data_IF_361585084257
#
_entry.id   IF_361585084257
#
_cell.length_a   1.000
_cell.length_b   1.000
_cell.length_c   1.000
_cell.angle_alpha   90.00
_cell.angle_beta   90.00
_cell.angle_gamma   90.00
#
_symmetry.space_group_name_H-M   'P 1'
#
loop_
_entity.id
_entity.type
_entity.pdbx_description
1 polymer ?
#
# COMPACT_ATOMS: atom_id res chain seq x y z
N UNK A 1 37.82 -62.80 -29.30
CA UNK A 1 37.62 -61.08 -29.67
C UNK A 1 38.63 -60.46 -28.98
N UNK A 2 39.53 -59.77 -30.07
CA UNK A 2 40.47 -59.01 -28.84
C UNK A 2 39.57 -57.23 -29.22
N UNK A 3 39.22 -57.13 -27.91
CA UNK A 3 39.09 -55.65 -28.24
C UNK A 3 39.83 -54.69 -28.07
N UNK A 4 40.52 -53.76 -29.34
CA UNK A 4 41.39 -53.41 -29.37
C UNK A 4 41.42 -52.13 -28.22
N UNK A 5 42.83 -52.58 -27.47
CA UNK A 5 43.34 -51.17 -26.02
C UNK A 5 42.87 -50.15 -26.65
N UNK A 6 43.08 -49.44 -27.50
CA UNK A 6 42.63 -48.12 -28.11
C UNK A 6 41.55 -47.75 -28.00
N UNK A 7 40.46 -48.55 -28.19
CA UNK A 7 38.75 -48.73 -27.87
C UNK A 7 38.57 -48.28 -26.07
N UNK A 8 39.27 -49.21 -25.45
CA UNK A 8 39.03 -48.90 -23.91
C UNK A 8 39.71 -47.46 -23.41
N UNK A 9 41.08 -47.38 -24.27
CA UNK A 9 41.54 -45.93 -23.78
C UNK A 9 40.77 -44.32 -23.80
N UNK A 10 40.47 -44.65 -24.89
CA UNK A 10 39.34 -43.92 -25.38
C UNK A 10 37.92 -43.60 -24.68
N UNK A 11 37.34 -44.62 -23.97
CA UNK A 11 36.16 -44.93 -23.20
C UNK A 11 36.61 -44.14 -21.93
N UNK A 12 37.95 -44.64 -20.98
CA UNK A 12 38.42 -44.14 -20.01
C UNK A 12 38.15 -42.53 -19.73
N UNK A 13 38.90 -42.10 -21.02
CA UNK A 13 39.21 -40.63 -21.15
C UNK A 13 37.68 -39.98 -21.21
N UNK A 14 36.93 -40.35 -21.15
CA UNK A 14 35.49 -39.79 -21.39
C UNK A 14 34.60 -39.63 -20.25
N UNK A 15 34.89 -41.06 -19.59
CA UNK A 15 34.36 -41.04 -18.51
C UNK A 15 35.00 -40.30 -17.45
N UNK A 16 36.67 -40.08 -16.94
CA UNK A 16 37.05 -39.27 -16.57
C UNK A 16 36.96 -37.70 -16.60
N UNK A 17 36.38 -37.70 -17.93
CA UNK A 17 36.27 -36.17 -18.44
C UNK A 17 34.96 -35.81 -17.75
N UNK A 18 33.83 -36.67 -18.12
CA UNK A 18 32.36 -36.13 -17.73
C UNK A 18 32.63 -36.35 -16.12
N UNK A 19 33.42 -37.02 -15.05
CA UNK A 19 33.45 -37.03 -13.97
C UNK A 19 34.33 -35.45 -13.58
N UNK A 20 35.10 -34.90 -14.16
CA UNK A 20 35.22 -33.98 -13.61
C UNK A 20 34.40 -32.78 -14.14
N UNK A 21 34.11 -33.29 -15.25
CA UNK A 21 32.81 -31.88 -15.41
C UNK A 21 31.60 -31.44 -14.63
N UNK A 22 30.84 -32.97 -13.89
CA UNK A 22 30.29 -32.53 -12.81
C UNK A 22 30.56 -32.58 -11.86
N UNK A 23 31.99 -32.55 -11.33
CA UNK A 23 32.85 -31.97 -10.21
C UNK A 23 33.07 -30.48 -10.42
N UNK A 24 33.34 -30.49 -10.92
CA UNK A 24 33.47 -28.75 -11.42
C UNK A 24 32.07 -28.25 -11.54
N UNK A 25 31.03 -28.68 -12.18
CA UNK A 25 29.70 -27.99 -12.10
C UNK A 25 29.05 -27.79 -10.99
N UNK A 26 29.55 -28.87 -9.44
CA UNK A 26 29.22 -28.86 -8.10
C UNK A 26 30.06 -27.79 -7.44
N UNK A 27 31.30 -27.21 -8.21
CA UNK A 27 32.23 -26.38 -7.56
C UNK A 27 31.60 -25.10 -7.93
N UNK A 28 31.40 -24.84 -9.47
CA UNK A 28 30.94 -23.26 -9.87
C UNK A 28 29.39 -23.18 -9.76
N UNK A 29 28.12 -24.05 -9.51
CA UNK A 29 27.12 -23.72 -9.10
C UNK A 29 27.17 -23.41 -7.70
N UNK A 30 27.48 -22.11 -6.90
CA UNK A 30 27.40 -21.47 -5.42
C UNK A 30 25.95 -22.71 -5.64
N UNK A 31 25.65 -23.39 -4.83
CA UNK A 31 24.74 -24.03 -3.96
C UNK A 31 24.48 -23.00 -2.95
N UNK A 32 23.13 -21.73 -3.25
CA UNK A 32 22.69 -20.80 -2.26
C UNK A 32 22.42 -21.60 -0.80
N UNK A 33 23.21 -22.11 -0.05
CA UNK A 33 22.46 -21.96 1.05
C UNK A 33 21.28 -21.45 0.99
N UNK A 34 20.60 -21.41 2.21
CA UNK A 34 19.22 -21.03 2.52
C UNK A 34 19.32 -20.36 3.59
N UNK A 35 20.08 -19.04 3.74
CA UNK A 35 20.35 -18.55 4.98
C UNK A 35 19.89 -19.02 6.02
N UNK A 36 20.73 -19.76 6.80
CA UNK A 36 19.84 -20.08 8.20
C UNK A 36 19.45 -18.92 8.91
N UNK A 37 18.28 -18.82 9.13
CA UNK A 37 17.91 -17.72 9.64
C UNK A 37 16.73 -17.01 9.82
N UNK A 38 15.52 -17.14 8.48
CA UNK A 38 14.46 -16.47 8.10
C UNK A 38 13.77 -18.24 7.67
N UNK A 39 13.30 -18.76 8.27
CA UNK A 39 12.28 -19.75 8.03
C UNK A 39 11.68 -19.66 6.83
N UNK A 40 10.73 -20.58 6.01
CA UNK A 40 10.08 -20.41 4.55
C UNK A 40 8.86 -19.17 4.81
N UNK A 41 8.68 -18.41 3.97
CA UNK A 41 7.24 -17.34 4.39
C UNK A 41 6.43 -18.20 4.19
N UNK A 42 5.65 -17.23 4.79
CA UNK A 42 3.87 -17.72 5.05
C UNK A 42 3.54 -17.78 3.74
N UNK A 43 2.87 -18.78 3.42
CA UNK A 43 2.16 -19.15 2.51
C UNK A 43 0.66 -19.32 2.63
N UNK A 44 -0.27 -18.59 1.65
CA UNK A 44 -1.84 -19.12 2.05
C UNK A 44 -2.05 -19.59 -0.03
N UNK A 45 -3.24 -20.42 0.33
CA UNK A 45 -4.01 -20.53 -0.81
C UNK A 45 -5.61 -19.69 -0.68
N UNK A 46 -5.55 -19.44 -1.79
CA UNK A 46 -6.95 -18.30 -2.15
C UNK A 46 -7.82 -18.82 -2.69
N UNK A 47 -8.87 -18.35 -3.05
CA UNK A 47 -9.66 -18.64 -3.74
C UNK A 47 -9.20 -19.16 -5.50
N UNK A 48 -9.59 -20.38 -6.08
CA UNK A 48 -9.33 -20.23 -7.30
C UNK A 48 -8.02 -21.15 -7.70
N UNK A 49 -7.38 -21.25 -6.24
CA UNK A 49 -6.07 -22.13 -6.26
C UNK A 49 -4.58 -21.16 -6.26
N UNK A 50 -5.17 -19.68 -6.18
CA UNK A 50 -3.85 -18.96 -6.44
C UNK A 50 -3.19 -18.93 -4.73
N UNK A 51 -2.32 -19.09 -5.19
CA UNK A 51 -1.23 -18.91 -4.05
C UNK A 51 -0.68 -17.59 -3.71
N UNK A 52 -0.20 -17.05 -2.66
CA UNK A 52 -0.33 -15.94 -2.08
C UNK A 52 1.40 -16.10 -1.11
N UNK A 53 2.42 -15.57 -1.30
CA UNK A 53 3.46 -16.05 -0.14
C UNK A 53 3.63 -14.05 0.46
N UNK A 54 4.45 -14.33 2.04
CA UNK A 54 4.32 -13.15 2.47
C UNK A 54 5.63 -12.58 2.18
N UNK A 55 6.35 -12.85 1.49
CA UNK A 55 7.74 -12.40 0.65
C UNK A 55 7.16 -11.40 -0.71
N UNK A 56 5.63 -11.15 -1.49
CA UNK A 56 5.65 -10.57 -2.51
C UNK A 56 5.18 -9.06 -1.96
N UNK A 57 5.45 -8.38 -2.60
CA UNK A 57 5.47 -6.84 -2.79
C UNK A 57 3.97 -6.79 -2.47
N UNK A 58 3.39 -5.73 -0.69
CA UNK A 58 2.34 -5.64 -0.47
C UNK A 58 2.47 -3.77 -0.26
N UNK A 59 0.90 -3.07 -0.46
CA UNK A 59 0.89 -1.89 -0.10
C UNK A 59 -0.26 -1.61 0.99
N UNK A 60 0.60 -0.92 1.52
CA UNK A 60 -0.86 -0.26 2.53
C UNK A 60 -0.94 1.28 2.69
N UNK A 61 -2.07 1.67 2.48
CA UNK A 61 -3.18 2.79 2.40
C UNK A 61 -3.30 2.86 3.94
N UNK A 62 -3.29 3.92 4.48
CA UNK A 62 -3.61 4.65 5.94
C UNK A 62 -3.51 6.19 6.37
N UNK A 63 -3.46 6.34 7.22
CA UNK A 63 -3.57 7.67 7.68
C UNK A 63 -4.69 8.12 8.64
N UNK A 64 -5.23 8.88 9.07
CA UNK A 64 -6.30 9.63 9.72
C UNK A 64 -7.50 9.08 9.15
N UNK A 65 -8.60 8.74 8.94
CA UNK A 65 -9.69 8.84 8.34
C UNK A 65 -9.89 10.23 8.30
N UNK A 66 -10.56 10.27 6.74
CA UNK A 66 -10.57 11.34 6.24
C UNK A 66 -10.03 12.22 5.48
N UNK A 67 -8.47 11.85 5.76
CA UNK A 67 -7.26 12.18 5.44
C UNK A 67 -7.18 11.91 3.47
N UNK A 68 -8.43 11.15 2.82
CA UNK A 68 -8.46 10.75 1.27
C UNK A 68 -7.60 9.62 1.16
N UNK A 69 -7.52 9.12 2.47
CA UNK A 69 -7.28 7.59 2.30
C UNK A 69 -7.73 6.69 1.09
N UNK A 70 -9.07 6.91 1.33
CA UNK A 70 -10.38 6.18 0.10
C UNK A 70 -9.91 6.54 -1.64
N UNK A 71 -9.72 8.05 -1.44
CA UNK A 71 -9.13 8.70 -2.95
C UNK A 71 -7.82 7.69 -3.11
N UNK A 72 -7.03 8.23 -2.54
CA UNK A 72 -5.40 7.02 -2.73
C UNK A 72 -5.69 5.78 -2.96
N UNK A 73 -7.07 4.99 -2.56
CA UNK A 73 -6.29 3.66 -3.05
C UNK A 73 -7.44 3.86 -3.92
N UNK A 74 -8.54 4.00 -4.51
CA UNK A 74 -9.12 4.12 -5.72
C UNK A 74 -8.55 4.42 -7.01
N UNK A 75 -7.32 5.38 -6.95
CA UNK A 75 -6.19 6.24 -7.91
C UNK A 75 -5.73 4.90 -7.97
N UNK A 76 -5.17 3.93 -7.44
CA UNK A 76 -4.77 3.07 -7.33
C UNK A 76 -4.92 1.96 -8.27
N UNK A 77 -6.56 1.52 -7.37
CA UNK A 77 -7.16 0.31 -8.28
C UNK A 77 -7.52 0.49 -9.32
N UNK A 78 -7.57 1.63 -10.01
CA UNK A 78 -7.35 1.86 -11.57
C UNK A 78 -6.03 1.49 -12.55
N UNK A 79 -5.03 1.33 -11.61
CA UNK A 79 -4.08 1.03 -12.21
C UNK A 79 -4.36 -0.74 -12.49
N UNK A 80 -3.78 -0.91 -14.35
CA UNK A 80 -4.13 -2.37 -14.25
C UNK A 80 -3.52 -3.67 -13.16
N UNK A 81 -2.04 -3.36 -12.70
CA UNK A 81 -1.31 -3.95 -12.03
C UNK A 81 -1.85 -4.13 -10.33
N UNK A 82 -2.36 -3.66 -9.78
CA UNK A 82 -2.83 -3.13 -8.50
C UNK A 82 -4.20 -3.31 -8.56
N UNK A 83 -4.72 -4.20 -7.02
CA UNK A 83 -5.83 -4.09 -5.97
C UNK A 83 -5.70 -3.91 -4.82
N UNK A 84 -6.50 -2.44 -4.53
CA UNK A 84 -6.90 -2.15 -3.28
C UNK A 84 -7.81 -2.98 -2.71
N UNK A 85 -8.82 -2.86 -3.22
CA UNK A 85 -10.23 -2.50 -2.94
C UNK A 85 -10.92 -2.07 -1.41
N UNK A 86 -11.93 -2.55 -0.83
CA UNK A 86 -12.88 -2.00 -0.13
C UNK A 86 -11.82 -2.11 1.22
N UNK A 87 -12.43 -1.39 2.24
CA UNK A 87 -11.82 -1.53 3.94
C UNK A 87 -11.94 -2.93 4.48
N UNK A 88 -10.67 -3.55 4.90
CA UNK A 88 -11.14 -5.04 5.32
C UNK A 88 -11.96 -5.06 6.65
N UNK A 89 -11.79 -3.80 7.49
CA UNK A 89 -12.37 -3.87 9.03
C UNK A 89 -11.94 -5.10 10.03
N UNK A 90 -11.14 -5.74 9.01
CA UNK A 90 -10.98 -7.35 10.35
C UNK A 90 -9.43 -6.87 10.50
N UNK A 91 -8.46 -6.41 9.40
CA UNK A 91 -7.46 -6.48 10.00
C UNK A 91 -6.95 -5.39 10.42
N UNK A 92 -7.23 -3.94 10.71
CA UNK A 92 -6.63 -3.01 11.96
C UNK A 92 -6.99 -3.83 13.24
N UNK A 93 -8.27 -4.54 13.65
CA UNK A 93 -8.95 -5.09 14.47
C UNK A 93 -8.35 -6.41 14.83
N UNK A 94 -7.77 -7.25 14.22
CA UNK A 94 -6.48 -8.18 14.52
C UNK A 94 -5.66 -7.42 14.84
N UNK A 95 -4.78 -6.11 14.19
CA UNK A 95 -3.56 -5.39 14.87
C UNK A 95 -3.76 -5.19 16.15
N UNK A 96 -5.32 -4.76 16.36
CA UNK A 96 -5.70 -4.01 17.37
C UNK A 96 -5.36 -5.34 18.90
N UNK A 97 -5.55 -6.57 18.55
CA UNK A 97 -5.75 -7.39 19.37
C UNK A 97 -4.21 -7.79 19.81
N UNK A 98 -3.65 -7.78 18.76
CA UNK A 98 -2.15 -8.46 18.68
C UNK A 98 -0.99 -7.58 19.36
N UNK A 99 -1.56 -6.24 19.83
CA UNK A 99 -0.62 -5.47 20.33
C UNK A 99 -0.42 -5.53 21.62
N UNK A 100 -1.92 -5.93 22.51
CA UNK A 100 -2.24 -6.65 23.74
C UNK A 100 -1.47 -7.87 23.90
N UNK A 101 -1.25 -9.10 23.12
CA UNK A 101 -0.31 -10.00 23.35
C UNK A 101 0.57 -10.13 24.26
N UNK A 102 0.82 -10.58 24.99
CA UNK A 102 2.08 -11.23 25.62
C UNK A 102 2.57 -12.00 25.20
N UNK A 103 3.75 -12.80 24.92
CA UNK A 103 4.36 -13.95 24.44
C UNK A 103 4.39 -14.72 25.80
N UNK A 104 3.47 -15.77 25.84
CA UNK A 104 3.38 -16.98 26.39
C UNK A 104 4.52 -18.01 26.65
N UNK A 105 3.94 -18.36 27.95
CA UNK A 105 5.60 -19.52 27.91
C UNK A 105 4.86 -20.99 27.71
N UNK A 106 3.47 -21.33 27.03
CA UNK A 106 2.99 -22.66 27.32
C UNK A 106 3.26 -22.91 25.23
N UNK A 107 4.83 -22.30 24.93
CA UNK A 107 4.63 -22.58 23.27
C UNK A 107 4.19 -21.64 22.41
N UNK A 108 3.20 -20.82 22.70
CA UNK A 108 3.08 -19.66 21.61
C UNK A 108 4.34 -18.63 21.48
N UNK A 109 4.99 -19.01 21.00
CA UNK A 109 6.20 -18.09 21.11
C UNK A 109 5.67 -17.16 19.89
N UNK A 110 7.14 -16.12 20.15
CA UNK A 110 6.42 -14.62 19.27
C UNK A 110 6.19 -15.15 17.52
N UNK A 111 7.54 -15.98 17.10
CA UNK A 111 7.09 -16.45 15.86
C UNK A 111 5.82 -17.30 15.41
N UNK A 112 5.24 -18.15 16.40
CA UNK A 112 3.86 -18.53 15.91
C UNK A 112 3.30 -17.83 15.89
N UNK A 113 2.86 -16.80 16.44
CA UNK A 113 2.08 -15.85 16.75
C UNK A 113 2.07 -14.67 15.60
N UNK A 114 3.54 -14.36 14.71
CA UNK A 114 4.15 -13.46 13.85
C UNK A 114 3.35 -14.34 12.79
N UNK A 115 3.66 -15.68 12.54
CA UNK A 115 3.45 -16.65 11.30
C UNK A 115 1.90 -16.94 11.31
N UNK A 116 0.77 -16.97 12.48
CA UNK A 116 -0.18 -17.12 12.27
C UNK A 116 -1.16 -15.66 11.84
N UNK A 117 -0.70 -14.27 12.58
CA UNK A 117 -1.04 -13.24 12.11
C UNK A 117 -0.84 -13.00 10.92
N UNK A 118 0.37 -13.21 9.83
CA UNK A 118 0.96 -13.25 8.18
C UNK A 118 -0.11 -14.13 7.70
N UNK A 119 -0.39 -15.51 7.95
CA UNK A 119 -1.03 -15.97 7.43
C UNK A 119 -2.50 -15.42 7.25
N UNK A 120 -3.40 -14.88 8.32
CA UNK A 120 -4.69 -14.48 8.43
C UNK A 120 -4.57 -12.96 7.47
N UNK A 121 -3.72 -11.93 8.05
CA UNK A 121 -3.70 -10.79 7.34
C UNK A 121 -3.41 -11.65 5.79
N UNK A 122 -2.62 -12.47 4.95
CA UNK A 122 -2.43 -12.33 4.12
C UNK A 122 -3.73 -13.10 3.16
N UNK A 123 -4.25 -14.06 3.97
CA UNK A 123 -5.59 -14.68 3.55
C UNK A 123 -6.76 -13.70 3.42
N UNK A 124 -7.09 -12.32 4.46
CA UNK A 124 -7.75 -11.38 3.92
C UNK A 124 -7.35 -10.36 2.85
N UNK A 125 -6.06 -9.92 2.63
CA UNK A 125 -5.85 -9.18 1.85
C UNK A 125 -5.65 -10.09 0.45
N UNK A 126 -5.53 -10.75 -0.27
CA UNK A 126 -5.70 -11.30 -1.28
C UNK A 126 -7.46 -12.11 -1.14
N UNK A 127 -7.95 -12.59 -0.25
CA UNK A 127 -9.26 -13.38 -0.82
C UNK A 127 -10.27 -12.24 -0.63
N UNK A 128 -10.34 -11.22 -0.53
CA UNK A 128 -11.44 -10.18 -0.16
C UNK A 128 -12.07 -9.95 -1.58
N UNK A 129 -11.08 -9.64 -2.49
CA UNK A 129 -11.41 -9.18 -4.03
C UNK A 129 -10.25 -10.12 -4.98
N UNK A 130 -10.34 -9.38 -6.34
CA UNK A 130 -9.51 -10.44 -7.42
C UNK A 130 -7.86 -10.10 -7.38
N UNK A 131 -7.63 -11.30 -7.95
CA UNK A 131 -5.84 -11.58 -7.99
C UNK A 131 -5.53 -9.85 -8.68
N UNK A 132 -4.40 -9.73 -8.64
CA UNK A 132 -3.42 -8.58 -8.88
C UNK A 132 -2.14 -9.06 -8.59
N UNK A 133 -1.23 -8.50 -9.54
CA UNK A 133 0.03 -8.62 -9.52
C UNK A 133 0.62 -7.84 -7.97
N UNK A 134 0.31 -6.46 -8.00
CA UNK A 134 0.72 -6.02 -6.87
C UNK A 134 -0.78 -5.74 -5.89
N UNK A 135 -0.91 -6.13 -4.58
CA UNK A 135 -1.81 -6.22 -3.63
C UNK A 135 -1.39 -5.22 -2.82
N UNK A 136 -2.72 -4.06 -2.47
CA UNK A 136 -2.88 -3.51 -1.57
C UNK A 136 -3.88 -3.16 -0.26
N UNK A 137 -3.49 -2.87 0.73
CA UNK A 137 -4.35 -3.11 1.66
C UNK A 137 -4.94 -1.48 2.06
N UNK A 138 -6.33 -0.94 2.35
CA UNK A 138 -6.73 0.14 2.46
C UNK A 138 -7.41 0.61 4.04
N UNK A 139 -6.64 0.27 5.17
CA UNK A 139 -7.67 0.39 6.55
C UNK A 139 -6.66 1.69 7.26
N UNK A 140 -7.26 2.35 7.41
CA UNK A 140 -6.56 3.89 7.88
C UNK A 140 -6.15 4.00 9.25
N UNK A 141 -5.95 3.28 9.87
CA UNK A 141 -5.61 2.99 11.04
C UNK A 141 -4.52 1.80 10.72
N UNK A 142 -4.34 0.96 10.05
CA UNK A 142 -3.22 -0.05 9.61
C UNK A 142 -1.84 0.32 10.04
N UNK A 143 -1.88 1.55 9.53
CA UNK A 143 -0.13 2.05 9.62
C UNK A 143 0.04 2.64 11.27
N UNK A 144 -0.51 2.83 12.40
CA UNK A 144 -0.23 2.48 13.34
C UNK A 144 0.64 1.10 13.92
N UNK A 145 0.33 0.02 13.20
CA UNK A 145 1.35 -1.36 13.43
C UNK A 145 1.90 -1.45 12.12
N UNK A 146 2.29 0.01 11.09
CA UNK A 146 3.39 -0.31 9.97
C UNK A 146 4.70 -0.70 10.73
N UNK A 147 5.34 -0.17 11.47
CA UNK A 147 6.46 -0.91 12.08
C UNK A 147 6.48 -2.62 12.21
N UNK A 148 5.41 -3.33 13.11
CA UNK A 148 5.15 -4.66 12.95
C UNK A 148 4.61 -5.24 11.66
N UNK A 149 3.88 -4.66 10.70
CA UNK A 149 3.32 -4.76 9.18
C UNK A 149 4.94 -5.35 8.27
N UNK A 150 5.68 -4.19 8.47
CA UNK A 150 7.15 -4.18 8.34
C UNK A 150 7.86 -5.57 8.77
N UNK A 151 7.79 -5.43 9.45
CA UNK A 151 8.03 -7.00 10.22
C UNK A 151 7.93 -8.58 9.45
N UNK A 152 6.12 -8.64 9.45
CA UNK A 152 5.79 -9.10 8.79
C UNK A 152 6.02 -9.78 7.33
N UNK A 153 5.95 -8.82 6.25
CA UNK A 153 5.56 -8.41 5.49
C UNK A 153 7.46 -7.52 4.62
N UNK A 154 8.42 -8.32 4.79
CA UNK A 154 9.79 -7.45 4.29
C UNK A 154 9.67 -6.83 3.28
N UNK A 155 8.94 -6.84 2.20
CA UNK A 155 8.68 -6.70 0.86
C UNK A 155 7.65 -5.31 0.50
N UNK A 156 7.16 -5.25 1.58
CA UNK A 156 5.70 -3.93 1.99
C UNK A 156 6.29 -2.84 1.96
N UNK A 157 5.54 -2.12 1.41
CA UNK A 157 5.50 -0.47 1.07
C UNK A 157 4.30 -0.09 1.88
N UNK A 158 4.43 1.64 2.30
CA UNK A 158 3.13 2.52 3.04
C UNK A 158 3.36 3.77 2.61
N UNK A 159 2.00 3.90 2.18
CA UNK A 159 1.29 5.03 1.59
C UNK A 159 0.81 5.59 3.20
N UNK A 160 1.18 6.93 3.78
CA UNK A 160 0.86 7.85 4.65
C UNK A 160 -0.27 8.77 4.12
N UNK A 161 -1.44 8.66 3.85
CA UNK A 161 -2.14 9.88 4.07
C UNK A 161 -2.00 11.03 5.28
N UNK A 162 -1.89 12.27 4.89
CA UNK A 162 -1.83 13.52 5.60
C UNK A 162 -2.60 14.16 4.88
N UNK A 163 -3.45 15.00 6.01
CA UNK A 163 -3.92 16.36 5.50
C UNK A 163 -4.17 17.50 6.79
N UNK A 164 -4.28 18.57 6.39
CA UNK A 164 -4.35 19.49 7.44
C UNK A 164 -5.05 18.98 8.44
N UNK A 165 -4.31 19.10 9.37
CA UNK A 165 -4.68 18.68 11.38
C UNK A 165 -6.11 19.53 11.65
N UNK A 166 -6.45 20.33 11.51
CA UNK A 166 -7.61 20.64 11.53
C UNK A 166 -8.33 19.27 10.87
N UNK A 167 -8.19 18.49 10.17
CA UNK A 167 -7.91 16.80 9.46
C UNK A 167 -7.09 16.41 9.98
N UNK A 168 -6.75 16.13 11.19
CA UNK A 168 -5.97 14.61 11.76
C UNK A 168 -4.61 14.31 11.84
N UNK A 169 -4.01 13.95 12.58
CA UNK A 169 -2.71 13.84 13.18
C UNK A 169 -1.69 12.55 12.44
N UNK A 170 -0.18 13.25 12.44
CA UNK A 170 0.82 12.92 11.99
C UNK A 170 1.55 12.44 13.32
N UNK A 171 2.33 11.51 13.84
CA UNK A 171 3.80 11.64 14.29
C UNK A 171 4.94 10.34 14.41
N UNK A 172 3.59 9.16 14.13
CA UNK A 172 4.41 7.85 14.62
C UNK A 172 4.73 6.60 14.14
N UNK A 173 4.86 7.44 11.97
CA UNK A 173 5.40 6.15 11.06
C UNK A 173 6.24 6.04 10.31
N UNK A 174 6.23 7.27 9.71
CA UNK A 174 7.56 7.44 8.44
C UNK A 174 8.83 7.57 9.58
N UNK A 175 9.37 7.85 10.75
CA UNK A 175 10.76 7.79 11.39
C UNK A 175 11.20 6.54 12.15
N UNK A 176 9.59 5.37 11.96
CA UNK A 176 9.76 4.46 12.59
C UNK A 176 10.37 2.94 11.23
N UNK A 177 9.65 3.28 9.78
CA UNK A 177 9.75 2.37 8.96
C UNK A 177 10.88 3.09 7.80
N UNK A 178 11.45 4.46 7.97
CA UNK A 178 12.36 4.71 6.91
C UNK A 178 11.60 5.05 5.41
N UNK A 179 12.36 5.98 4.86
CA UNK A 179 11.69 6.70 3.63
C UNK A 179 11.54 5.59 2.62
N UNK A 180 12.33 4.70 2.33
CA UNK A 180 12.27 3.77 1.49
C UNK A 180 11.09 2.78 1.45
N UNK A 181 10.47 2.68 2.49
CA UNK A 181 9.34 1.75 2.64
C UNK A 181 8.13 2.52 2.52
N UNK A 182 8.52 3.90 3.75
CA UNK A 182 6.88 4.69 3.92
C UNK A 182 6.76 5.77 2.67
N UNK A 183 6.21 6.68 2.23
CA UNK A 183 5.66 7.73 1.80
C UNK A 183 4.75 8.28 1.99
N UNK A 184 5.00 9.57 2.74
CA UNK A 184 4.04 10.48 3.25
C UNK A 184 3.55 11.51 1.77
N UNK A 185 2.40 11.66 1.52
CA UNK A 185 1.43 11.81 0.86
C UNK A 185 0.16 12.86 0.92
N UNK A 186 0.76 14.22 0.89
CA UNK A 186 -0.60 15.40 0.89
C UNK A 186 -2.00 15.05 0.20
N UNK A 187 -2.88 15.34 0.90
CA UNK A 187 -4.26 15.22 0.07
C UNK A 187 -4.38 16.58 -0.49
N UNK A 188 -4.19 17.42 -0.11
CA UNK A 188 -3.78 18.51 -0.62
C UNK A 188 -2.87 18.66 -1.63
N UNK A 189 -1.90 18.33 -1.70
CA UNK A 189 -1.15 17.71 -3.23
C UNK A 189 -1.60 17.34 -4.37
N UNK A 190 -2.12 15.92 -3.90
CA UNK A 190 -2.66 14.65 -4.97
C UNK A 190 -4.05 15.42 -5.29
N UNK A 191 -4.60 16.32 -4.82
CA UNK A 191 -5.52 17.24 -5.30
C UNK A 191 -5.21 18.30 -6.31
N UNK A 192 -4.84 19.09 -5.90
CA UNK A 192 -4.03 19.75 -6.67
C UNK A 192 -3.32 19.72 -7.67
N UNK A 193 -2.71 18.78 -7.50
CA UNK A 193 -1.38 17.97 -8.51
C UNK A 193 -1.24 16.76 -8.63
N UNK A 194 -2.51 16.00 -9.25
CA UNK A 194 -2.53 14.71 -9.07
C UNK A 194 -1.81 13.73 -10.13
N UNK A 195 -1.82 14.86 -11.12
CA UNK A 195 0.10 13.97 -12.12
C UNK A 195 0.87 13.33 -11.66
N UNK A 196 1.65 14.86 -10.85
CA UNK A 196 2.70 14.94 -10.36
C UNK A 196 3.06 14.18 -8.75
N UNK A 197 1.98 14.47 -8.33
CA UNK A 197 2.13 13.12 -6.99
C UNK A 197 1.76 12.04 -7.76
N UNK A 198 0.52 11.30 -8.43
CA UNK A 198 0.58 10.04 -9.04
C UNK A 198 1.95 9.16 -9.33
N UNK A 199 2.63 10.26 -10.34
CA UNK A 199 4.17 9.76 -10.59
C UNK A 199 4.84 9.86 -9.69
N UNK A 200 5.35 10.13 -8.95
CA UNK A 200 6.10 10.25 -7.83
C UNK A 200 5.27 8.82 -6.57
N UNK A 201 4.45 8.78 -6.68
CA UNK A 201 3.85 7.59 -5.59
C UNK A 201 3.95 5.81 -6.54
N UNK A 202 3.62 5.84 -7.83
CA UNK A 202 3.70 5.06 -8.57
C UNK A 202 5.24 5.23 -8.71
N UNK A 203 6.15 5.43 -9.09
CA UNK A 203 7.69 5.54 -8.85
C UNK A 203 8.40 4.84 -7.79
N UNK A 204 7.86 5.30 -6.40
CA UNK A 204 8.37 4.72 -5.44
C UNK A 204 7.46 3.69 -5.22
N UNK A 205 6.46 3.06 -5.73
CA UNK A 205 5.86 1.80 -5.63
C UNK A 205 6.66 0.62 -6.32
N UNK A 206 7.30 1.38 -7.54
CA UNK A 206 8.20 0.64 -8.30
C UNK A 206 6.97 0.34 -9.61
N UNK A 207 6.54 0.88 -9.98
CA UNK A 207 5.31 0.78 -10.95
C UNK A 207 5.29 1.70 -12.06
N UNK A 208 4.72 1.23 -13.36
CA UNK A 208 5.20 2.24 -14.38
C UNK A 208 4.07 2.92 -14.36
N UNK A 209 4.08 4.12 -15.09
CA UNK A 209 3.13 5.49 -15.37
C UNK A 209 1.74 4.06 -16.16
N UNK A 210 0.39 4.61 -15.43
CA UNK A 210 -0.48 4.06 -15.93
C UNK A 210 -1.09 5.61 -15.84
N UNK A 211 -2.25 6.10 -17.48
CA UNK A 211 -2.97 7.00 -17.26
C UNK A 211 -3.85 6.57 -16.22
N UNK A 212 -4.70 5.85 -16.66
CA UNK A 212 -5.93 5.23 -15.61
C UNK A 212 -5.92 5.66 -14.57
N UNK A 213 -5.12 6.00 -13.46
CA UNK A 213 -4.87 6.58 -12.22
C UNK A 213 -5.33 7.68 -12.29
N UNK A 214 -5.62 8.71 -13.05
CA UNK A 214 -6.03 9.82 -13.31
C UNK A 214 -7.65 10.07 -13.58
N UNK A 215 -8.34 8.74 -13.66
CA UNK A 215 -9.44 8.73 -14.05
C UNK A 215 -10.09 7.31 -13.37
N UNK A 216 -9.89 7.46 -12.27
CA UNK A 216 -10.47 6.30 -11.43
C UNK A 216 -12.37 6.42 -11.61
N UNK A 217 -12.48 7.34 -11.62
CA UNK A 217 -14.11 7.67 -11.84
C UNK A 217 -14.59 6.26 -13.20
N UNK A 218 -14.03 6.52 -13.84
CA UNK A 218 -14.09 5.65 -14.93
C UNK A 218 -13.75 3.93 -15.12
N UNK A 219 -13.24 3.53 -14.02
CA UNK A 219 -12.69 2.05 -13.87
C UNK A 219 -13.37 1.79 -12.52
N UNK A 220 -14.75 2.26 -12.10
CA UNK A 220 -15.30 2.04 -10.77
C UNK A 220 -17.00 0.78 -11.57
N UNK A 221 -16.45 0.09 -10.73
CA UNK A 221 -17.58 -1.27 -11.23
C UNK A 221 -16.91 -2.05 -12.84
N UNK A 222 -15.85 -1.89 -13.21
CA UNK A 222 -15.52 -2.38 -14.16
C UNK A 222 -14.45 -3.59 -13.86
N UNK A 223 -14.37 -4.79 -14.46
CA UNK A 223 -13.37 -5.91 -14.44
C UNK A 223 -11.91 -4.87 -13.76
N UNK A 224 -11.29 -5.66 -13.13
CA UNK A 224 -9.91 -5.68 -12.76
C UNK A 224 -9.45 -3.60 -12.31
N UNK A 225 -10.79 -2.81 -11.82
CA UNK A 225 -10.65 -1.52 -11.90
C UNK A 225 -11.46 -1.78 -10.28
N UNK A 226 -11.90 -0.46 -10.12
CA UNK A 226 -12.45 -0.38 -8.84
C UNK A 226 -13.56 -0.68 -8.01
N UNK A 227 -13.29 -1.27 -7.10
CA UNK A 227 -14.44 -2.01 -6.64
C UNK A 227 -14.90 -0.86 -5.02
N UNK A 228 -16.27 -0.44 -4.98
CA UNK A 228 -16.66 0.14 -4.12
C UNK A 228 -18.06 0.07 -2.69
N UNK A 229 -17.62 -0.01 -1.85
CA UNK A 229 -18.79 -0.30 -0.79
C UNK A 229 -19.78 0.75 -1.00
N UNK A 230 -20.88 0.41 -0.71
CA UNK A 230 -22.00 1.11 -0.43
C UNK A 230 -22.45 1.58 0.86
N UNK A 231 -21.75 1.16 1.80
CA UNK A 231 -21.58 1.74 2.79
C UNK A 231 -20.29 2.41 3.51
N UNK A 232 -19.47 2.36 2.47
CA UNK A 232 -18.22 3.18 3.29
C UNK A 232 -18.78 4.44 2.99
N UNK A 233 -18.31 5.71 4.41
CA UNK A 233 -18.80 6.68 4.30
C UNK A 233 -18.20 8.14 3.41
N UNK A 234 -17.11 7.30 2.52
CA UNK A 234 -16.47 8.17 1.30
C UNK A 234 -16.97 7.64 -0.26
N UNK A 235 -17.73 6.97 -0.14
CA UNK A 235 -18.31 6.45 -1.72
C UNK A 235 -18.66 7.51 -2.39
N UNK A 236 -19.63 7.57 -2.20
CA UNK A 236 -19.99 9.18 -2.71
C UNK A 236 -19.02 10.26 -2.91
N UNK A 237 -18.44 10.58 -2.44
CA UNK A 237 -17.12 11.47 -2.81
C UNK A 237 -16.57 11.00 -4.10
N UNK A 238 -16.00 9.94 -3.96
CA UNK A 238 -15.05 8.90 -5.01
C UNK A 238 -15.36 8.50 -6.10
N UNK A 239 -16.41 8.64 -6.12
CA UNK A 239 -17.53 8.38 -7.79
C UNK A 239 -17.30 9.36 -8.50
N UNK A 240 -16.72 10.67 -7.78
CA UNK A 240 -16.65 11.96 -8.44
C UNK A 240 -15.56 12.14 -9.19
N UNK A 241 -14.80 12.42 -10.17
CA UNK A 241 -13.76 12.93 -10.15
C UNK A 241 -12.45 13.86 -9.42
N UNK A 242 -11.37 13.90 -9.24
CA UNK A 242 -11.08 14.60 -8.89
C UNK A 242 -10.76 16.14 -8.47
N UNK A 243 -11.75 16.93 -8.14
CA UNK A 243 -12.06 17.95 -7.79
C UNK A 243 -11.57 18.99 -6.50
N UNK A 244 -11.76 20.01 -6.68
CA UNK A 244 -11.48 21.34 -5.66
C UNK A 244 -12.31 21.35 -4.35
N UNK A 245 -13.80 20.72 -4.31
CA UNK A 245 -15.24 20.64 -2.93
C UNK A 245 -14.65 20.53 -1.99
N UNK A 246 -13.35 20.11 -1.57
CA UNK A 246 -13.44 18.86 -0.35
C UNK A 246 -12.18 20.00 0.38
N UNK A 247 -11.59 21.03 -0.03
CA UNK A 247 -10.06 21.82 0.22
C UNK A 247 -10.09 22.63 1.55
N UNK A 248 -11.70 23.35 0.94
CA UNK A 248 -11.37 24.68 1.86
C UNK A 248 -12.81 24.35 3.07
N UNK A 249 -13.73 23.31 2.52
CA UNK A 249 -14.76 23.12 2.88
C UNK A 249 -14.93 23.53 4.87
N UNK A 250 -14.30 23.21 5.35
CA UNK A 250 -13.77 23.42 6.90
C UNK A 250 -13.97 25.23 7.59
N UNK A 251 -14.13 25.67 6.12
CA UNK A 251 -13.73 26.87 6.60
C UNK A 251 -14.91 27.69 6.73
N UNK A 252 -14.92 28.36 8.41
CA UNK A 252 -15.88 28.98 8.93
C UNK A 252 -16.94 28.22 9.67
N UNK A 253 -16.36 26.66 9.88
CA UNK A 253 -17.02 25.47 10.76
C UNK A 253 -16.38 25.33 11.85
N UNK A 254 -15.35 26.01 11.99
CA UNK A 254 -14.27 25.87 13.51
C UNK A 254 -14.70 26.99 14.45
N UNK A 255 -15.20 26.65 15.61
CA UNK A 255 -15.55 27.70 16.94
C UNK A 255 -13.83 28.81 16.90
N UNK A 256 -14.51 30.12 17.23
CA UNK A 256 -13.43 31.02 17.06
C UNK A 256 -12.52 31.05 18.22
N UNK A 257 -13.06 30.29 19.37
CA UNK A 257 -12.21 30.04 20.30
C UNK A 257 -11.18 28.57 20.30
N UNK A 258 -12.40 27.66 19.08
CA UNK A 258 -10.85 26.96 18.99
C UNK A 258 -9.74 26.83 18.23
N UNK A 259 -10.27 28.29 17.23
CA UNK A 259 -9.29 28.73 16.48
C UNK A 259 -8.27 29.32 17.10
N UNK A 260 -8.45 30.34 17.85
CA UNK A 260 -7.66 31.08 18.87
C UNK A 260 -6.33 30.22 19.12
N UNK A 261 -6.72 28.74 20.05
CA UNK A 261 -5.94 27.99 20.31
C UNK A 261 -5.48 26.52 19.43
N UNK A 262 -5.34 26.53 18.04
CA UNK A 262 -5.08 25.87 17.09
C UNK A 262 -3.88 25.09 17.27
N UNK A 263 -2.71 26.21 17.81
CA UNK A 263 -1.53 26.00 17.64
C UNK A 263 -1.07 24.87 18.64
N UNK A 264 -1.58 25.39 19.66
CA UNK A 264 -1.75 24.44 21.03
C UNK A 264 -3.17 22.90 21.21
N UNK A 265 -3.30 23.10 20.55
CA UNK A 265 -4.44 21.92 20.21
C UNK A 265 -4.37 21.25 19.52
N UNK A 266 -3.40 21.68 18.24
CA UNK A 266 -2.59 20.70 17.20
C UNK A 266 -1.72 20.90 16.59
N UNK A 267 -0.45 20.94 17.15
CA UNK A 267 0.99 21.60 17.20
C UNK A 267 1.63 20.55 16.28
N UNK A 268 1.19 19.52 15.80
CA UNK A 268 1.17 18.72 14.41
C UNK A 268 0.83 19.79 12.76
N UNK A 269 0.24 20.72 13.23
CA UNK A 269 0.20 21.84 12.07
C UNK A 269 0.94 22.21 11.45
N UNK A 270 1.71 22.92 12.43
CA UNK A 270 3.09 23.68 12.04
C UNK A 270 4.44 22.38 11.54
N UNK A 271 4.42 21.42 12.11
CA UNK A 271 5.27 20.72 12.06
C UNK A 271 5.11 19.85 10.94
N UNK A 272 4.01 19.50 9.96
CA UNK A 272 3.78 19.07 8.72
C UNK A 272 3.44 20.27 7.85
N UNK A 273 4.12 21.63 7.82
CA UNK A 273 4.30 22.66 7.07
C UNK A 273 2.63 23.62 6.82
N UNK A 274 1.76 23.11 8.04
CA UNK A 274 0.33 23.49 7.66
C UNK A 274 0.47 24.99 8.58
N UNK A 275 0.21 26.27 8.67
CA UNK A 275 0.11 27.31 9.54
C UNK A 275 -1.37 26.89 10.31
N UNK A 276 -1.08 26.78 11.56
CA UNK A 276 -2.20 26.45 12.53
C UNK A 276 -2.95 28.07 12.59
N UNK A 277 -2.81 29.26 11.96
CA UNK A 277 -3.77 30.63 12.24
C UNK A 277 -4.05 30.76 11.00
N UNK A 278 -3.76 30.61 9.78
CA UNK A 278 -3.98 30.75 8.78
C UNK A 278 -5.20 30.35 8.11
N UNK A 279 -6.59 31.43 7.64
CA UNK A 279 -7.84 31.09 7.55
C UNK A 279 -8.54 31.92 6.48
N UNK A 280 -8.70 31.32 5.23
CA UNK A 280 -8.32 29.67 4.67
C UNK A 280 -7.08 29.95 4.90
N UNK A 281 -5.99 28.46 5.15
CA UNK A 281 -4.69 28.25 4.19
C UNK A 281 -4.60 28.39 2.42
N UNK A 282 -3.79 28.64 2.38
CA UNK A 282 -3.03 28.40 1.07
C UNK A 282 -2.30 27.19 0.73
N UNK A 283 -2.98 26.51 0.19
CA UNK A 283 -2.51 25.89 0.19
C UNK A 283 -1.76 25.26 -1.29
N UNK A 284 -2.09 26.08 -2.27
CA UNK A 284 -1.14 26.48 -3.49
C UNK A 284 -2.46 26.49 -4.48
N UNK A 285 -2.27 26.77 -6.19
CA UNK A 285 -2.68 26.24 -7.03
C UNK A 285 -3.10 25.41 -7.97
N UNK A 286 -4.29 24.89 -8.44
CA UNK A 286 -4.29 23.66 -8.94
C UNK A 286 -3.85 23.35 -10.49
N UNK A 287 -3.76 22.28 -10.75
CA UNK A 287 -3.68 22.12 -12.43
C UNK A 287 -5.03 22.69 -13.04
N UNK A 288 -4.84 23.08 -14.56
CA UNK A 288 -5.88 23.52 -15.38
C UNK A 288 -6.97 21.94 -15.14
N UNK A 289 -6.67 20.66 -15.23
CA UNK A 289 -7.49 19.51 -15.37
C UNK A 289 -8.49 19.44 -13.91
N UNK A 290 -7.95 19.59 -12.94
CA UNK A 290 -8.47 19.79 -11.88
C UNK A 290 -9.40 20.99 -11.56
N UNK A 291 -9.27 21.73 -11.91
CA UNK A 291 -10.30 23.10 -12.28
C UNK A 291 -11.83 22.88 -13.23
N UNK A 292 -10.87 21.83 -14.52
CA UNK A 292 -11.42 21.61 -15.21
C UNK A 292 -13.01 20.57 -14.50
N UNK A 293 -12.42 19.48 -14.07
CA UNK A 293 -12.96 18.40 -13.40
C UNK A 293 -14.07 19.09 -11.98
N UNK A 294 -13.70 19.76 -11.74
CA UNK A 294 -14.41 20.53 -10.34
C UNK A 294 -15.91 21.56 -11.10
N UNK A 295 -15.44 21.95 -11.99
CA UNK A 295 -16.72 22.69 -13.01
C UNK A 295 -17.55 21.39 -13.71
N UNK A 296 -17.24 20.47 -14.27
CA UNK A 296 -18.10 19.69 -14.57
C UNK A 296 -18.90 19.34 -13.30
N UNK A 297 -17.75 18.26 -12.19
CA UNK A 297 -18.81 18.25 -10.81
C UNK A 297 -20.43 19.05 -10.45
N UNK A 298 -19.70 20.35 -10.60
CA UNK A 298 -20.36 21.20 -10.23
C UNK A 298 -21.84 21.49 -10.75
N UNK A 299 -21.56 21.61 -12.36
CA UNK A 299 -23.09 21.44 -13.33
C UNK A 299 -23.90 20.47 -12.94
N UNK A 300 -23.13 19.25 -12.64
CA UNK A 300 -24.02 17.92 -12.51
C UNK A 300 -24.74 18.11 -11.42
N UNK A 301 -24.58 18.82 -10.27
CA UNK A 301 -24.69 18.83 -8.74
C UNK A 301 -26.24 19.57 -9.07
N UNK A 302 -25.70 20.86 -9.58
CA UNK A 302 -27.49 21.80 -9.94
C UNK A 302 -28.10 21.17 -10.80
N UNK A 303 -27.64 20.07 -11.61
CA UNK A 303 -28.95 19.20 -12.45
C UNK A 303 -29.82 18.06 -11.50
N UNK A 304 -29.30 17.62 -10.31
CA UNK A 304 -29.84 16.94 -9.46
C UNK A 304 -30.88 17.06 -8.44
N UNK A 305 -30.69 18.59 -7.80
CA UNK A 305 -31.55 19.61 -6.94
C UNK A 305 -32.82 20.21 -7.52
N UNK A 306 -33.00 19.68 -9.24
CA UNK A 306 -34.32 20.31 -9.81
C UNK A 306 -35.54 19.09 -9.79
#
# INVERSE_FOLDING_TARGET
MRVSVRKGLKGLLILGGLYTLTQFLRFCLPCRQPSQGAGEPVTVLVRDGWRVSADVPLVFVGGVPRSGTTLMRVMLDAHPAVRCGEETRVVPRLLGLKLGWAPEKEGVSTKVLDRAVTAFLLQIIAGHGEPAPLLCNKDPFTLKSAKYLAHLFPNSKFLLMLRDGRAAVYSMISRRVGSKRCLAVSYERLVLHPRSTLQTVLKFLGLPWHEGVLHHEEAIGRPGGVSLSKTERSTDQVMRPVNLEALTRWVGHIPPDVMADMDAIAPMLGRLGYDPRANPPNYGQPDPQVLNNTQRTSMKGSQTER
#
